data_IF_302827824855
#
_entry.id   IF_302827824855
#
_cell.length_a   1.000
_cell.length_b   1.000
_cell.length_c   1.000
_cell.angle_alpha   90.00
_cell.angle_beta   90.00
_cell.angle_gamma   90.00
#
_symmetry.space_group_name_H-M   'P 1'
#
loop_
_entity.id
_entity.type
_entity.pdbx_description
1 polymer ?
#
# COMPACT_ATOMS: atom_id res chain seq x y z
N UNK A 1 6.12 -5.17 17.78
CA UNK A 1 5.00 -4.62 17.34
C UNK A 1 5.45 -3.72 16.16
N UNK A 2 6.60 -2.71 16.67
CA UNK A 2 6.76 -1.76 16.24
C UNK A 2 7.18 -1.51 14.46
N UNK A 3 8.46 -2.85 14.06
CA UNK A 3 8.89 -3.21 12.85
C UNK A 3 7.59 -3.42 12.48
N UNK A 4 6.62 -3.86 12.53
CA UNK A 4 5.59 -4.47 12.00
C UNK A 4 4.69 -3.39 11.39
N UNK A 5 4.80 -2.40 12.36
CA UNK A 5 3.39 -1.23 12.38
C UNK A 5 4.22 -0.62 11.38
N UNK A 6 5.57 -0.57 11.36
CA UNK A 6 6.40 0.53 10.65
C UNK A 6 6.87 -0.56 8.53
N UNK A 7 6.65 -1.49 9.03
CA UNK A 7 6.77 -2.92 7.65
C UNK A 7 5.33 -2.44 6.85
N UNK A 8 4.07 -2.41 7.52
CA UNK A 8 2.98 -2.34 6.77
C UNK A 8 2.45 -1.05 6.61
N UNK A 9 3.41 0.35 7.49
CA UNK A 9 3.34 1.44 6.92
C UNK A 9 3.86 1.85 5.62
N UNK A 10 5.14 1.62 5.87
CA UNK A 10 6.02 1.62 4.26
C UNK A 10 5.57 0.81 3.32
N UNK A 11 5.18 -0.73 3.55
CA UNK A 11 4.94 -1.09 2.36
C UNK A 11 3.35 -0.67 1.49
N UNK A 12 2.49 -0.15 2.23
CA UNK A 12 1.19 0.14 2.07
C UNK A 12 1.58 1.52 1.14
N UNK A 13 2.41 2.23 2.14
CA UNK A 13 2.91 3.45 1.02
C UNK A 13 3.48 3.24 -0.12
N UNK A 14 4.44 2.11 -0.58
CA UNK A 14 5.14 1.87 -1.70
C UNK A 14 3.74 0.88 -2.91
N UNK A 15 3.19 0.60 -2.36
CA UNK A 15 1.72 -0.03 -2.91
C UNK A 15 1.02 0.50 -3.53
N UNK A 16 0.55 1.60 -2.63
CA UNK A 16 -0.73 2.10 -3.02
C UNK A 16 -0.24 3.55 -3.66
N UNK A 17 1.02 4.45 -3.67
CA UNK A 17 1.55 5.05 -4.83
C UNK A 17 2.34 4.12 -5.99
N UNK A 18 1.96 3.26 -6.10
CA UNK A 18 1.93 2.64 -7.68
C UNK A 18 0.42 2.64 -8.17
N UNK A 19 -0.14 2.30 -8.01
CA UNK A 19 -1.77 2.35 -7.71
C UNK A 19 -1.97 3.26 -8.41
N UNK A 20 -2.05 4.53 -7.62
CA UNK A 20 -2.29 6.04 -7.57
C UNK A 20 -1.62 6.49 -9.14
N UNK A 21 -0.45 6.34 -8.80
CA UNK A 21 0.70 6.80 -10.17
C UNK A 21 0.06 6.38 -11.18
N UNK A 22 -0.37 4.88 -11.21
CA UNK A 22 -0.59 4.38 -12.75
C UNK A 22 -1.75 4.45 -13.60
N UNK A 23 -2.46 5.29 -13.12
CA UNK A 23 -3.88 5.57 -13.49
C UNK A 23 -4.88 5.02 -13.14
N UNK A 24 -4.91 3.95 -12.49
CA UNK A 24 -6.13 3.13 -12.35
C UNK A 24 -7.04 3.40 -11.49
N UNK A 25 -7.21 4.84 -10.59
CA UNK A 25 -7.67 5.60 -10.11
C UNK A 25 -8.64 6.56 -11.26
N UNK A 26 -8.09 6.53 -12.63
CA UNK A 26 -8.26 8.01 -13.13
C UNK A 26 -9.22 7.53 -13.90
N UNK A 27 -10.19 6.16 -13.89
CA UNK A 27 -10.35 5.77 -15.08
C UNK A 27 -9.87 6.15 -17.17
N UNK A 28 -8.75 6.44 -16.72
CA UNK A 28 -8.01 6.64 -18.13
C UNK A 28 -7.30 5.56 -18.24
N UNK A 29 -7.86 4.81 -18.94
CA UNK A 29 -7.55 3.42 -19.48
C UNK A 29 -6.26 3.24 -20.77
N UNK A 30 -5.36 4.77 -20.48
CA UNK A 30 -4.54 4.69 -21.15
C UNK A 30 -3.17 3.37 -21.20
N UNK A 31 -3.38 3.10 -20.27
CA UNK A 31 -2.20 2.07 -19.95
C UNK A 31 -2.94 0.63 -19.85
N UNK A 32 -2.81 -0.18 -20.76
CA UNK A 32 -2.88 -1.75 -20.82
C UNK A 32 -2.44 -2.56 -19.94
N UNK A 33 -1.32 -2.05 -19.30
CA UNK A 33 -0.62 -3.08 -18.39
C UNK A 33 -0.24 -2.60 -17.06
N UNK A 34 -1.38 -1.70 -16.32
CA UNK A 34 -1.56 -1.16 -15.24
C UNK A 34 -1.69 -2.19 -14.14
N UNK A 35 -3.02 -3.61 -14.61
CA UNK A 35 -2.69 -4.80 -13.65
C UNK A 35 -1.13 -5.69 -13.33
N UNK A 36 -0.24 -5.72 -14.65
CA UNK A 36 0.83 -5.82 -14.32
C UNK A 36 1.75 -5.20 -13.03
N UNK A 37 1.73 -3.54 -13.27
CA UNK A 37 2.14 -3.03 -12.55
C UNK A 37 1.86 -3.00 -11.39
N UNK A 38 0.87 -3.25 -10.61
CA UNK A 38 0.05 -3.33 -9.62
C UNK A 38 0.78 -4.97 -9.01
N UNK A 39 0.54 -5.67 -9.71
CA UNK A 39 0.65 -7.25 -9.22
C UNK A 39 2.30 -7.52 -9.40
N UNK A 40 3.06 -6.72 -9.75
CA UNK A 40 4.74 -6.25 -9.83
C UNK A 40 4.75 -5.63 -8.23
N UNK A 41 4.28 -4.56 -8.74
CA UNK A 41 4.36 -3.98 -7.16
C UNK A 41 4.10 -4.64 -5.57
N UNK A 42 3.12 -5.14 -5.67
CA UNK A 42 2.65 -6.10 -4.38
C UNK A 42 3.52 -6.95 -4.42
N UNK A 43 4.09 -8.05 -5.48
CA UNK A 43 5.30 -8.79 -5.66
C UNK A 43 6.25 -8.39 -4.77
N UNK A 44 6.78 -7.07 -5.09
CA UNK A 44 7.95 -6.61 -4.85
C UNK A 44 7.75 -6.41 -3.36
N UNK A 45 6.75 -5.38 -2.72
CA UNK A 45 6.66 -5.04 -1.39
C UNK A 45 6.25 -6.37 -0.71
N UNK A 46 5.59 -7.08 -0.87
CA UNK A 46 5.94 -8.35 0.00
C UNK A 46 7.09 -9.25 0.13
N UNK A 47 8.08 -9.03 -0.89
CA UNK A 47 9.30 -9.64 -0.62
C UNK A 47 10.02 -8.98 0.08
N UNK A 48 9.66 -7.70 0.08
CA UNK A 48 10.53 -6.54 1.22
C UNK A 48 10.26 -6.80 2.33
N UNK A 49 9.32 -6.58 3.01
CA UNK A 49 7.97 -6.79 4.18
C UNK A 49 7.72 -7.93 4.42
N UNK A 50 7.42 -9.10 3.93
CA UNK A 50 7.19 -9.56 4.27
C UNK A 50 7.44 -10.84 5.60
N UNK A 51 8.43 -11.33 5.39
CA UNK A 51 9.23 -11.48 6.94
C UNK A 51 8.94 -10.49 8.17
N UNK A 52 8.73 -9.12 8.15
CA UNK A 52 8.60 -8.63 9.21
C UNK A 52 7.50 -8.48 9.55
N UNK A 53 6.25 -8.56 8.68
CA UNK A 53 5.01 -8.00 8.88
C UNK A 53 3.55 -9.29 8.23
N UNK A 54 4.47 -9.88 7.57
CA UNK A 54 3.28 -10.97 6.55
C UNK A 54 2.93 -10.56 5.23
N UNK A 55 3.42 -8.87 5.52
CA UNK A 55 2.84 -8.44 4.09
C UNK A 55 1.47 -7.99 3.75
N UNK A 56 0.42 -7.92 4.68
CA UNK A 56 -0.78 -7.63 4.31
C UNK A 56 -1.65 -6.69 3.67
N UNK A 57 -0.64 -5.05 4.41
CA UNK A 57 -1.01 -4.16 3.28
C UNK A 57 -2.35 -3.89 3.08
N UNK A 58 -3.56 -4.25 3.33
CA UNK A 58 -4.91 -4.26 3.21
C UNK A 58 -5.47 -4.64 4.35
N UNK A 59 -6.18 -3.62 4.54
CA UNK A 59 -7.30 -3.66 6.23
C UNK A 59 -8.14 -5.25 5.62
N UNK A 60 -8.77 -5.21 4.66
CA UNK A 60 -9.05 -6.20 4.59
C UNK A 60 -8.90 -7.85 4.65
N UNK A 61 -7.16 -7.97 4.34
CA UNK A 61 -6.85 -8.96 4.68
C UNK A 61 -6.57 -9.02 5.49
N UNK A 62 -5.99 -8.02 6.45
CA UNK A 62 -6.12 -8.13 8.15
C UNK A 62 -7.51 -8.95 8.84
N UNK A 63 -8.65 -7.86 8.51
CA UNK A 63 -9.42 -8.45 9.16
C UNK A 63 -9.86 -9.80 8.95
N UNK A 64 -9.25 -10.35 7.62
CA UNK A 64 -9.44 -11.91 7.39
C UNK A 64 -8.58 -12.51 8.01
N UNK A 65 -7.54 -12.65 8.49
CA UNK A 65 -6.42 -13.03 8.97
C UNK A 65 -6.84 -12.55 10.60
N UNK A 66 -7.44 -11.78 11.32
CA UNK A 66 -7.85 -11.76 12.97
C UNK A 66 -8.93 -12.72 12.61
N UNK A 67 -10.05 -13.35 11.77
CA UNK A 67 -10.97 -13.80 11.98
C UNK A 67 -10.46 -15.33 11.88
N UNK A 68 -9.47 -15.42 11.24
CA UNK A 68 -8.72 -17.01 11.43
C UNK A 68 -8.18 -16.74 12.27
N UNK A 69 -8.02 -16.39 12.95
CA UNK A 69 -7.06 -16.04 14.47
C UNK A 69 -5.73 -16.59 14.21
N UNK A 70 -5.07 -15.90 12.92
CA UNK A 70 -3.95 -15.99 12.31
C UNK A 70 -2.84 -14.69 13.24
N UNK A 71 -3.53 -13.36 13.38
CA UNK A 71 -3.69 -12.54 14.51
C UNK A 71 -4.50 -12.11 15.19
N UNK A 72 -3.48 -11.17 16.06
CA UNK A 72 -4.57 -10.78 17.53
C UNK A 72 -4.78 -9.19 17.27
N UNK A 73 -5.95 -8.77 17.94
CA UNK A 73 -6.80 -7.85 17.96
C UNK A 73 -5.92 -6.32 18.17
N UNK A 74 -4.79 -6.59 19.01
CA UNK A 74 -3.71 -5.62 18.86
C UNK A 74 -3.03 -5.46 17.79
N UNK A 75 -2.47 -6.57 16.74
CA UNK A 75 -1.80 -6.50 15.71
C UNK A 75 -2.70 -6.46 15.09
N UNK A 76 -4.51 -6.81 15.08
CA UNK A 76 -5.47 -5.74 13.55
C UNK A 76 -5.16 -4.47 13.74
N UNK A 77 -5.41 -4.04 14.96
CA UNK A 77 -5.75 -2.68 14.95
C UNK A 77 -4.59 -1.45 15.05
N UNK A 78 -3.28 -3.08 15.21
CA UNK A 78 -1.65 -1.30 14.68
C UNK A 78 -1.66 -1.77 12.78
N UNK A 79 -1.87 -3.12 12.21
CA UNK A 79 -1.66 -3.12 11.09
C UNK A 79 -2.57 -2.36 10.32
N UNK A 80 -4.29 -1.85 10.89
CA UNK A 80 -4.83 -1.20 10.22
C UNK A 80 -4.75 0.45 10.07
N UNK A 81 -4.48 0.96 11.26
CA UNK A 81 -3.63 1.93 11.50
C UNK A 81 -2.75 2.28 10.79
N UNK A 82 -1.57 1.48 10.41
CA UNK A 82 -0.35 1.65 9.52
C UNK A 82 -0.45 1.78 7.92
N UNK A 83 -1.70 0.78 7.54
CA UNK A 83 -2.15 0.65 5.99
C UNK A 83 -2.94 2.04 6.05
N UNK A 84 -3.73 2.52 6.79
CA UNK A 84 -4.93 4.09 6.42
C UNK A 84 -3.43 4.97 6.87
N UNK A 85 -2.16 5.23 7.31
CA UNK A 85 -1.35 6.08 7.06
C UNK A 85 -0.75 6.09 5.84
N UNK A 86 -0.18 4.27 5.34
CA UNK A 86 0.22 4.90 4.70
C UNK A 86 -0.30 4.81 2.81
N UNK A 87 -1.93 4.91 3.41
CA UNK A 87 -2.55 5.18 2.18
C UNK A 87 -2.70 6.74 2.13
N UNK A 88 -2.78 7.38 3.03
CA UNK A 88 -2.68 8.89 3.10
C UNK A 88 -1.02 9.60 2.66
N UNK A 89 -0.33 9.17 3.00
CA UNK A 89 0.89 9.24 2.78
C UNK A 89 0.93 9.30 0.96
N UNK A 90 0.80 8.01 0.67
CA UNK A 90 0.65 8.01 -0.74
C UNK A 90 -0.08 8.60 -1.72
N UNK A 91 -1.25 9.38 -1.21
CA UNK A 91 -1.61 10.35 -2.04
C UNK A 91 -1.28 11.75 -1.80
N UNK A 92 -0.99 12.36 -0.85
CA UNK A 92 0.25 12.97 -0.55
C UNK A 92 1.00 13.57 -1.57
N UNK A 93 1.95 12.02 -2.04
CA UNK A 93 3.35 11.98 -3.02
C UNK A 93 2.58 11.64 -3.98
N UNK A 94 1.16 11.56 -4.25
CA UNK A 94 0.74 11.93 -5.74
C UNK A 94 0.52 12.98 -6.22
N UNK A 95 0.10 13.52 -4.90
CA UNK A 95 -0.53 15.57 -5.08
C UNK A 95 0.93 16.38 -5.09
N UNK A 96 2.14 16.10 -4.60
CA UNK A 96 3.24 16.17 -4.78
C UNK A 96 3.73 15.99 -6.50
N UNK A 97 3.45 15.01 -6.77
CA UNK A 97 4.02 14.24 -8.48
C UNK A 97 3.38 15.20 -8.98
N UNK A 98 2.20 15.33 -9.17
CA UNK A 98 1.21 16.29 -9.91
C UNK A 98 1.72 18.07 -9.91
N UNK A 99 2.08 18.58 -8.82
CA UNK A 99 2.09 19.99 -8.79
C UNK A 99 3.75 19.57 -9.68
N UNK A 100 4.82 19.04 -8.94
CA UNK A 100 6.10 19.22 -9.41
C UNK A 100 5.85 18.63 -11.28
N UNK A 101 5.25 17.91 -11.88
CA UNK A 101 5.33 17.97 -13.30
C UNK A 101 4.37 18.87 -14.15
N UNK A 102 3.26 19.39 -13.12
CA UNK A 102 2.29 20.51 -13.91
C UNK A 102 3.21 21.94 -14.11
N UNK A 103 4.56 22.09 -12.89
CA UNK A 103 5.22 23.04 -12.90
C UNK A 103 6.68 23.44 -13.82
N UNK A 104 6.96 21.93 -14.42
CA UNK A 104 8.08 21.42 -14.84
C UNK A 104 7.92 21.52 -17.07
N UNK A 105 6.16 21.28 -17.29
CA UNK A 105 6.25 21.83 -18.27
C UNK A 105 5.54 22.89 -18.71
#
# INVERSE_FOLDING_TARGET
>A
MLDKFFAELIGTFFFLSVIITSGHATSRCADSFVWIKIGLALSVVILLVGALSGGQLNPAVSIMLYLNKDINLQQLISYIVAQIIGAILAYFYYIYLKTYYKNSL
#
